data_IF_620842088441
#
_entry.id   IF_620842088441
#
_cell.length_a   1.000
_cell.length_b   1.000
_cell.length_c   1.000
_cell.angle_alpha   90.00
_cell.angle_beta   90.00
_cell.angle_gamma   90.00
#
_symmetry.space_group_name_H-M   'P 1'
#
loop_
_entity.id
_entity.type
_entity.pdbx_description
1 polymer ?
#
# COMPACT_ATOMS: atom_id res chain seq x y z
N UNK A 1 -28.43 24.77 7.28
CA UNK A 1 -28.37 25.09 8.62
C UNK A 1 -27.84 27.15 8.88
N UNK A 2 -26.89 26.64 8.23
CA UNK A 2 -26.22 28.68 8.17
C UNK A 2 -27.28 29.46 8.24
N UNK A 3 -28.04 29.36 6.93
CA UNK A 3 -29.26 30.29 6.48
C UNK A 3 -29.78 30.54 7.69
N UNK A 4 -30.34 29.20 8.00
CA UNK A 4 -31.35 29.34 9.32
C UNK A 4 -31.08 30.05 10.20
N UNK A 5 -29.58 29.83 10.36
CA UNK A 5 -29.10 30.76 11.79
C UNK A 5 -29.07 32.94 11.40
N UNK A 6 -28.89 32.55 9.78
CA UNK A 6 -28.81 33.95 9.95
C UNK A 6 -30.38 34.64 9.52
N UNK A 7 -31.42 33.39 9.35
CA UNK A 7 -33.11 34.08 9.41
C UNK A 7 -33.33 33.97 10.80
N UNK A 8 -32.82 33.32 11.79
CA UNK A 8 -32.85 33.48 13.18
C UNK A 8 -32.09 35.01 13.66
N UNK A 9 -30.73 35.45 13.14
CA UNK A 9 -30.51 36.67 13.97
C UNK A 9 -31.28 37.57 13.41
N UNK A 10 -31.55 37.96 11.67
CA UNK A 10 -32.79 38.58 11.45
C UNK A 10 -33.88 38.82 12.04
N UNK A 11 -34.68 37.47 12.72
CA UNK A 11 -35.55 37.99 13.14
C UNK A 11 -35.54 38.10 14.61
N UNK A 12 -34.11 38.16 15.34
CA UNK A 12 -33.81 39.12 17.25
C UNK A 12 -33.93 40.48 16.61
N UNK A 13 -33.28 40.27 15.35
CA UNK A 13 -32.71 42.18 15.12
C UNK A 13 -34.20 43.10 14.55
N UNK A 14 -34.71 42.22 13.80
CA UNK A 14 -35.45 43.39 12.82
C UNK A 14 -36.71 43.08 13.14
N UNK A 15 -37.22 41.84 13.50
CA UNK A 15 -38.62 41.74 13.66
C UNK A 15 -39.23 41.81 15.32
N UNK A 16 -38.67 40.66 16.29
CA UNK A 16 -38.93 41.27 17.38
C UNK A 16 -38.85 42.35 18.07
N UNK A 17 -37.92 43.40 18.23
CA UNK A 17 -37.85 44.49 18.63
C UNK A 17 -39.32 45.38 18.70
N UNK A 18 -39.79 45.67 17.47
CA UNK A 18 -41.29 46.45 17.67
C UNK A 18 -42.29 45.46 18.06
N UNK A 19 -42.04 44.42 18.25
CA UNK A 19 -42.90 43.17 18.92
C UNK A 19 -42.67 43.76 20.74
N UNK A 20 -41.67 43.65 21.08
CA UNK A 20 -41.31 44.52 22.25
C UNK A 20 -41.67 45.90 23.12
N UNK A 21 -41.63 46.37 21.92
CA UNK A 21 -42.03 47.75 21.80
C UNK A 21 -43.69 48.06 21.92
N UNK A 22 -44.18 46.90 21.47
CA UNK A 22 -45.81 47.64 21.43
C UNK A 22 -46.49 46.59 22.28
N UNK A 23 -46.06 45.09 23.00
CA UNK A 23 -45.86 44.83 24.59
C UNK A 23 -46.01 45.99 25.58
N UNK A 24 -44.92 46.61 25.92
CA UNK A 24 -44.61 47.21 26.53
C UNK A 24 -45.35 48.88 26.16
N UNK A 25 -45.76 49.53 25.25
CA UNK A 25 -46.60 50.49 24.97
C UNK A 25 -48.12 49.75 25.30
N UNK A 26 -48.59 48.77 25.54
CA UNK A 26 -49.92 47.96 25.82
C UNK A 26 -50.13 48.21 27.22
N UNK A 27 -48.84 47.60 28.18
CA UNK A 27 -48.88 47.86 29.27
C UNK A 27 -49.40 49.60 30.07
N UNK A 28 -48.60 49.93 29.37
CA UNK A 28 -48.44 51.17 29.80
C UNK A 28 -50.05 52.00 29.39
N UNK A 29 -50.31 51.36 27.92
CA UNK A 29 -52.07 52.03 28.30
C UNK A 29 -53.07 51.63 28.93
N UNK A 30 -52.99 50.22 29.03
CA UNK A 30 -53.83 49.32 30.01
C UNK A 30 -53.29 50.08 31.93
N UNK A 31 -52.37 50.39 32.18
CA UNK A 31 -52.36 51.22 32.97
C UNK A 31 -52.62 52.68 33.95
N UNK A 32 -52.30 53.39 31.94
CA UNK A 32 -53.19 54.95 31.66
C UNK A 32 -54.62 54.82 32.12
N UNK A 33 -55.58 53.93 31.39
CA UNK A 33 -56.84 53.46 31.71
C UNK A 33 -56.85 53.06 32.63
N UNK A 34 -57.11 51.97 33.57
CA UNK A 34 -56.85 51.77 35.07
C UNK A 34 -57.08 52.86 36.13
N UNK A 35 -56.12 54.02 35.66
CA UNK A 35 -55.68 55.57 36.60
C UNK A 35 -57.00 56.42 36.35
N UNK A 36 -56.99 56.57 34.89
CA UNK A 36 -58.16 56.99 34.28
C UNK A 36 -59.55 56.84 34.93
N UNK A 37 -59.62 55.70 34.94
CA UNK A 37 -61.12 55.16 35.20
C UNK A 37 -61.58 55.00 36.84
N UNK A 38 -60.15 54.85 37.38
CA UNK A 38 -60.29 55.52 38.95
C UNK A 38 -60.50 56.78 39.35
N UNK A 39 -60.18 57.60 38.79
CA UNK A 39 -59.68 59.10 39.17
C UNK A 39 -61.23 58.94 38.70
N UNK A 40 -61.78 58.39 37.95
CA UNK A 40 -63.98 59.23 37.10
C UNK A 40 -64.25 58.58 37.95
N UNK A 41 -64.08 57.78 39.04
CA UNK A 41 -65.16 56.84 39.81
C UNK A 41 -66.18 55.88 39.21
N UNK A 42 -65.09 55.08 37.96
CA UNK A 42 -65.44 53.93 37.04
C UNK A 42 -64.99 53.17 37.46
N UNK A 43 -65.73 51.84 37.08
CA UNK A 43 -65.43 50.37 37.13
C UNK A 43 -64.02 50.12 36.62
N UNK A 44 -63.13 49.26 36.91
CA UNK A 44 -61.86 49.06 36.37
C UNK A 44 -62.56 48.37 34.50
N UNK A 45 -61.44 48.95 34.03
CA UNK A 45 -61.71 48.25 32.68
C UNK A 45 -61.16 46.67 32.80
N UNK A 46 -61.54 45.69 32.45
CA UNK A 46 -61.55 43.84 32.51
C UNK A 46 -61.40 43.41 30.98
N UNK A 47 -60.24 43.10 30.77
CA UNK A 47 -59.66 42.78 29.12
C UNK A 47 -60.75 41.11 29.18
N UNK A 48 -61.33 40.63 28.61
CA UNK A 48 -61.64 39.18 28.05
C UNK A 48 -60.74 38.32 28.01
N UNK A 49 -61.39 37.29 28.61
CA UNK A 49 -60.78 35.94 29.12
C UNK A 49 -59.26 35.82 28.16
N UNK A 50 -57.84 35.48 28.58
CA UNK A 50 -57.40 35.04 27.79
C UNK A 50 -56.33 36.38 26.73
N UNK A 51 -56.80 37.53 27.32
CA UNK A 51 -56.01 38.80 26.75
C UNK A 51 -55.84 39.57 28.06
N UNK A 52 -55.49 39.15 28.90
CA UNK A 52 -55.69 39.93 30.06
C UNK A 52 -53.73 40.37 29.82
N UNK A 53 -53.34 41.49 30.91
CA UNK A 53 -52.00 41.35 31.03
C UNK A 53 -51.08 40.38 31.58
N UNK A 54 -51.63 39.30 32.29
CA UNK A 54 -51.04 38.47 32.60
C UNK A 54 -50.84 37.87 31.50
N UNK A 55 -51.78 37.12 30.80
CA UNK A 55 -51.71 36.15 30.19
C UNK A 55 -50.56 36.07 28.79
N UNK A 56 -50.56 38.10 28.50
CA UNK A 56 -49.87 38.35 27.10
C UNK A 56 -48.34 38.10 28.10
N UNK A 57 -48.29 38.32 28.92
CA UNK A 57 -47.58 38.10 30.16
C UNK A 57 -46.41 36.56 29.65
N UNK A 58 -47.34 35.90 30.08
CA UNK A 58 -47.17 34.57 30.39
C UNK A 58 -46.99 33.83 28.97
N UNK A 59 -47.48 34.21 27.85
CA UNK A 59 -47.57 34.23 26.52
C UNK A 59 -46.15 34.42 25.96
N UNK A 60 -45.53 35.78 26.48
CA UNK A 60 -44.43 36.50 25.84
C UNK A 60 -43.36 35.37 27.01
N UNK A 61 -43.57 35.30 28.07
CA UNK A 61 -42.28 34.77 28.39
C UNK A 61 -42.19 32.69 28.44
N UNK A 62 -43.28 31.92 27.76
CA UNK A 62 -43.19 30.65 27.02
C UNK A 62 -42.64 31.09 25.34
N UNK A 63 -42.83 32.14 24.81
CA UNK A 63 -42.32 32.62 23.46
C UNK A 63 -40.61 33.07 24.11
N UNK A 64 -39.94 33.50 24.65
CA UNK A 64 -38.63 33.28 25.06
C UNK A 64 -37.92 32.64 25.69
N UNK A 65 -38.69 31.60 26.34
CA UNK A 65 -38.16 30.12 26.22
C UNK A 65 -38.06 29.51 25.34
N UNK A 66 -39.19 29.00 24.49
CA UNK A 66 -39.22 28.75 23.00
C UNK A 66 -38.05 29.36 21.96
N UNK A 67 -37.85 30.74 22.26
CA UNK A 67 -36.41 31.46 21.26
C UNK A 67 -34.99 30.36 22.20
N UNK A 68 -35.34 30.47 23.29
CA UNK A 68 -34.00 30.04 23.95
C UNK A 68 -33.96 28.55 23.31
N UNK A 69 -34.46 27.33 23.62
CA UNK A 69 -34.84 26.30 23.38
C UNK A 69 -34.59 25.79 21.30
N UNK A 70 -34.90 26.93 20.74
CA UNK A 70 -34.67 27.03 19.54
C UNK A 70 -32.98 27.75 19.23
N UNK A 71 -32.56 28.00 19.75
CA UNK A 71 -31.09 29.13 18.99
C UNK A 71 -30.17 27.66 20.08
N UNK A 72 -30.53 27.43 21.15
CA UNK A 72 -29.65 26.16 21.46
C UNK A 72 -29.63 24.77 20.65
N UNK A 73 -30.98 24.61 19.70
CA UNK A 73 -31.18 23.67 19.27
C UNK A 73 -30.23 23.55 17.59
N UNK A 74 -30.15 25.18 16.72
CA UNK A 74 -29.49 25.54 16.32
C UNK A 74 -28.17 25.37 16.11
N UNK A 75 -27.72 26.01 17.13
CA UNK A 75 -26.06 26.11 17.76
C UNK A 75 -25.54 24.43 17.90
N UNK A 76 -26.48 23.44 18.50
CA UNK A 76 -26.16 22.48 18.68
C UNK A 76 -25.85 21.52 16.93
N UNK A 77 -27.05 22.23 16.73
CA UNK A 77 -26.98 21.25 15.18
C UNK A 77 -25.86 21.67 14.24
N UNK A 78 -25.79 23.03 13.62
CA UNK A 78 -24.54 23.29 13.31
C UNK A 78 -23.26 23.21 13.45
N UNK A 79 -22.63 22.77 14.96
CA UNK A 79 -21.66 22.33 15.54
C UNK A 79 -21.46 20.49 14.97
N UNK A 80 -22.97 20.01 15.27
CA UNK A 80 -22.78 18.27 15.33
C UNK A 80 -22.56 18.49 13.16
N UNK A 81 -22.77 18.97 12.34
CA UNK A 81 -22.82 19.35 10.72
C UNK A 81 -21.10 19.10 10.52
N UNK A 82 -20.81 20.55 11.30
CA UNK A 82 -19.71 20.89 11.30
C UNK A 82 -18.42 20.19 11.43
N UNK A 83 -18.83 18.71 12.83
CA UNK A 83 -18.09 18.24 13.28
C UNK A 83 -18.52 16.59 12.12
N UNK A 84 -19.02 16.53 11.47
CA UNK A 84 -19.41 15.41 10.77
C UNK A 84 -18.63 15.60 9.24
N UNK A 85 -18.32 17.15 8.63
CA UNK A 85 -17.84 17.52 7.77
C UNK A 85 -16.29 17.39 7.87
N UNK A 86 -15.91 17.86 9.09
CA UNK A 86 -14.35 17.67 9.45
C UNK A 86 -13.72 16.06 9.39
N UNK A 87 -14.94 15.45 9.87
CA UNK A 87 -14.72 14.03 10.07
C UNK A 87 -14.50 13.32 8.68
N UNK A 88 -15.31 13.90 7.75
CA UNK A 88 -15.34 14.03 6.01
C UNK A 88 -14.17 14.04 5.40
N UNK A 89 -13.36 15.18 5.74
CA UNK A 89 -12.54 15.32 5.23
C UNK A 89 -11.25 15.00 5.92
N UNK A 90 -11.03 14.65 7.35
CA UNK A 90 -10.52 13.98 7.68
C UNK A 90 -10.14 12.55 7.08
N UNK A 91 -11.84 11.47 6.91
CA UNK A 91 -11.54 10.86 6.37
C UNK A 91 -10.77 10.48 4.56
N UNK A 92 -11.12 11.33 3.89
CA UNK A 92 -10.16 12.12 2.70
C UNK A 92 -9.06 12.21 2.52
N UNK A 93 -8.52 12.57 3.41
CA UNK A 93 -6.93 12.85 3.68
C UNK A 93 -6.07 11.81 3.80
N UNK A 94 -6.61 11.04 4.93
CA UNK A 94 -6.30 9.31 4.99
C UNK A 94 -6.23 8.52 4.09
N UNK A 95 -7.48 8.69 3.65
CA UNK A 95 -7.60 7.68 2.68
C UNK A 95 -6.93 7.70 1.08
N UNK A 96 -6.03 9.21 0.86
CA UNK A 96 -5.46 9.66 -0.28
C UNK A 96 -4.37 8.79 0.08
N UNK A 97 -3.74 9.09 1.17
CA UNK A 97 -2.43 8.80 1.59
C UNK A 97 -2.41 6.82 1.32
N UNK A 98 -2.89 6.47 2.06
CA UNK A 98 -3.44 5.05 2.21
C UNK A 98 -3.65 4.09 0.60
N UNK A 99 -4.01 4.43 -0.30
CA UNK A 99 -4.47 4.71 -1.63
C UNK A 99 -3.02 4.62 -2.40
N UNK A 100 -2.45 5.83 -2.22
CA UNK A 100 -1.05 5.79 -2.75
C UNK A 100 -0.06 4.89 -2.21
N UNK A 101 0.24 4.56 -1.28
CA UNK A 101 0.60 3.86 -0.62
C UNK A 101 0.69 2.36 -0.86
N UNK A 102 -0.96 1.98 -1.72
CA UNK A 102 -1.42 0.72 -2.71
C UNK A 102 -0.87 1.11 -3.71
N UNK A 103 -0.89 1.76 -4.41
CA UNK A 103 -0.48 2.14 -5.59
C UNK A 103 0.99 2.23 -6.24
N UNK A 104 1.74 3.01 -5.06
CA UNK A 104 3.60 2.81 -5.16
C UNK A 104 4.15 2.14 -5.01
N UNK A 105 3.61 1.05 -5.62
CA UNK A 105 4.32 -0.31 -5.46
C UNK A 105 5.38 -1.05 -6.75
N UNK A 106 6.24 0.52 -7.24
CA UNK A 106 7.15 0.26 -7.86
C UNK A 106 8.86 -0.07 -7.55
N UNK A 107 9.09 -1.07 -6.88
CA UNK A 107 10.29 -1.40 -6.21
C UNK A 107 11.48 -1.59 -7.10
N UNK A 108 12.06 -0.40 -7.39
CA UNK A 108 13.10 -0.70 -8.42
C UNK A 108 14.55 -0.94 -8.10
N UNK A 109 14.22 -2.35 -7.72
CA UNK A 109 15.10 -3.54 -7.35
C UNK A 109 15.30 -3.83 -8.38
N UNK A 110 17.21 -3.76 -9.45
CA UNK A 110 17.44 -4.11 -10.13
C UNK A 110 18.35 -5.04 -9.62
N UNK A 111 18.01 -6.61 -10.28
CA UNK A 111 18.52 -7.77 -10.08
C UNK A 111 17.86 -8.76 -8.46
N UNK A 112 18.13 -9.93 -8.31
CA UNK A 112 17.75 -10.71 -7.53
C UNK A 112 17.27 -10.27 -6.16
N UNK A 113 18.61 -9.78 -5.71
CA UNK A 113 18.98 -9.28 -4.42
C UNK A 113 18.32 -7.98 -4.43
N UNK A 114 18.21 -7.26 -5.41
CA UNK A 114 17.67 -5.99 -4.87
C UNK A 114 16.29 -6.14 -4.96
N UNK A 115 15.60 -7.19 -5.19
CA UNK A 115 13.85 -7.67 -5.17
C UNK A 115 13.99 -8.37 -4.24
N UNK A 116 14.65 -8.92 -3.62
CA UNK A 116 14.51 -9.37 -2.08
C UNK A 116 14.18 -8.31 -0.83
N UNK A 117 15.67 -7.86 -1.07
CA UNK A 117 15.56 -6.26 -0.04
C UNK A 117 14.29 -5.35 -0.50
N UNK A 118 14.06 -4.91 -1.07
CA UNK A 118 13.16 -4.26 -1.74
C UNK A 118 11.62 -4.23 -1.34
N UNK A 119 11.28 -6.05 -1.21
CA UNK A 119 10.37 -6.63 -0.92
C UNK A 119 10.29 -6.82 1.02
N UNK A 120 11.04 -6.89 1.51
CA UNK A 120 11.44 -7.23 3.17
C UNK A 120 11.42 -5.16 3.50
N UNK A 121 11.76 -4.46 2.93
CA UNK A 121 11.31 -3.18 3.14
C UNK A 121 10.19 -2.29 3.19
N UNK A 122 9.43 -3.10 1.83
CA UNK A 122 8.02 -2.98 2.02
C UNK A 122 7.03 -3.85 3.00
N UNK A 123 7.20 -5.02 3.73
CA UNK A 123 6.90 -5.39 4.61
C UNK A 123 6.91 -5.08 5.48
N UNK A 124 8.02 -4.39 6.01
CA UNK A 124 8.71 -3.52 6.99
C UNK A 124 7.64 -2.00 7.30
N UNK A 125 6.97 -1.79 6.47
CA UNK A 125 5.49 -0.58 6.05
C UNK A 125 4.49 -0.68 6.71
N UNK A 126 4.21 -2.62 6.14
CA UNK A 126 3.05 -3.11 6.47
C UNK A 126 2.21 -2.71 7.83
N UNK A 127 2.97 -2.69 8.89
CA UNK A 127 2.61 -2.58 10.54
C UNK A 127 1.69 -0.69 10.26
N UNK A 128 2.69 0.09 9.61
CA UNK A 128 2.23 1.65 9.88
C UNK A 128 0.90 1.44 8.76
N UNK A 129 0.99 1.25 7.41
CA UNK A 129 -0.31 0.88 6.72
C UNK A 129 -1.41 0.76 7.74
N UNK A 130 -1.32 -0.60 8.85
CA UNK A 130 -2.29 -1.18 8.91
C UNK A 130 -3.05 -0.24 10.28
N UNK A 131 -1.54 0.08 10.68
CA UNK A 131 -2.54 1.44 11.90
C UNK A 131 -3.25 2.88 11.15
N UNK A 132 -2.90 3.04 10.10
CA UNK A 132 -3.57 4.36 8.85
C UNK A 132 -4.27 3.60 8.33
N UNK A 133 -4.89 2.19 8.20
CA UNK A 133 -6.18 1.55 7.99
C UNK A 133 -7.59 1.69 8.98
N UNK A 134 -6.94 0.75 10.39
CA UNK A 134 -7.57 1.19 11.57
C UNK A 134 -8.18 2.47 11.47
N UNK A 135 -7.11 3.61 11.77
CA UNK A 135 -7.40 5.07 11.85
C UNK A 135 -8.55 5.73 10.93
N UNK A 136 -8.35 5.28 9.54
CA UNK A 136 -9.79 5.39 8.81
C UNK A 136 -10.58 4.88 9.06
N UNK A 137 -11.15 3.90 9.06
CA UNK A 137 -11.91 3.37 9.81
C UNK A 137 -12.45 3.53 10.74
N UNK A 138 -11.43 3.50 12.07
CA UNK A 138 -12.17 4.69 13.54
C UNK A 138 -12.70 5.94 13.28
N UNK A 139 -12.21 6.85 11.78
CA UNK A 139 -12.91 8.07 12.07
C UNK A 139 -14.49 7.90 11.02
N UNK A 140 -14.60 6.65 10.68
CA UNK A 140 -16.19 6.20 9.56
C UNK A 140 -16.99 5.67 10.63
N UNK A 141 -16.07 4.67 11.93
CA UNK A 141 -16.72 4.72 13.29
C UNK A 141 -17.66 5.51 14.17
N UNK A 142 -16.86 6.95 14.23
CA UNK A 142 -17.09 8.06 14.41
C UNK A 142 -18.02 8.68 14.11
N UNK A 143 -18.34 8.68 12.76
CA UNK A 143 -19.11 9.22 12.09
C UNK A 143 -20.39 8.96 12.00
N UNK A 144 -20.62 7.60 11.81
CA UNK A 144 -21.62 6.70 11.82
C UNK A 144 -22.12 6.38 13.62
N UNK A 145 -21.24 6.66 14.70
CA UNK A 145 -22.17 6.43 16.02
C UNK A 145 -22.45 7.99 16.51
N UNK A 146 -22.81 9.21 15.70
CA UNK A 146 -22.98 10.20 15.70
C UNK A 146 -24.50 10.36 15.00
N UNK A 147 -24.22 9.51 14.08
CA UNK A 147 -25.25 9.94 12.73
C UNK A 147 -26.11 9.33 13.81
N UNK A 148 -26.20 7.84 14.56
CA UNK A 148 -27.13 6.69 15.52
C UNK A 148 -27.79 7.59 16.59
N UNK A 149 -26.44 8.05 17.21
CA UNK A 149 -27.02 8.99 18.66
C UNK A 149 -28.00 10.41 18.03
N UNK A 150 -28.37 10.91 16.63
CA UNK A 150 -28.82 11.32 16.38
C UNK A 150 -30.35 11.25 15.29
N UNK A 151 -30.59 9.77 15.56
CA UNK A 151 -31.74 9.47 14.94
C UNK A 151 -31.13 9.58 12.87
N UNK A 152 -30.32 9.83 12.55
CA UNK A 152 -29.99 10.49 11.03
C UNK A 152 -29.55 9.49 10.71
N UNK A 153 -29.66 8.86 9.36
CA UNK A 153 -29.26 8.43 8.32
C UNK A 153 -27.99 9.20 7.35
N UNK A 154 -26.79 8.34 8.39
CA UNK A 154 -25.72 9.61 8.02
C UNK A 154 -25.49 8.89 6.12
N UNK A 155 -25.53 10.04 5.33
CA UNK A 155 -25.49 9.60 4.03
C UNK A 155 -24.28 8.46 3.65
N UNK A 156 -24.51 7.93 2.84
CA UNK A 156 -23.85 6.30 2.45
C UNK A 156 -22.60 6.32 1.66
N UNK A 157 -22.44 8.08 1.23
CA UNK A 157 -20.95 8.52 0.66
C UNK A 157 -20.57 9.60 1.07
N UNK A 158 -19.18 9.69 1.42
CA UNK A 158 -18.68 10.94 1.60
C UNK A 158 -18.54 11.67 0.57
N UNK A 159 -19.28 12.78 0.81
CA UNK A 159 -18.58 13.47 -0.09
C UNK A 159 -17.50 14.34 -0.77
N UNK A 160 -16.52 14.21 -0.37
CA UNK A 160 -15.00 14.43 -0.94
C UNK A 160 -14.72 13.28 -1.44
N UNK A 161 -14.65 12.28 -1.13
CA UNK A 161 -14.35 11.21 -1.37
C UNK A 161 -14.88 10.11 -2.31
N UNK A 162 -14.54 9.51 -3.31
CA UNK A 162 -15.38 8.11 -3.74
C UNK A 162 -15.01 6.65 -3.06
N UNK A 163 -13.65 6.71 -1.84
CA UNK A 163 -12.89 5.39 -1.33
C UNK A 163 -14.50 5.42 -0.41
N UNK A 164 -14.42 4.28 -0.23
CA UNK A 164 -15.31 3.10 0.65
C UNK A 164 -14.48 3.18 1.79
N UNK A 165 -14.87 2.55 2.99
CA UNK A 165 -14.03 1.94 3.80
C UNK A 165 -14.11 0.52 3.59
N UNK A 166 -14.72 -0.35 2.87
CA UNK A 166 -15.45 -1.45 2.38
C UNK A 166 -14.10 -1.49 1.18
N UNK A 167 -14.08 -0.48 0.39
CA UNK A 167 -12.98 -0.72 -1.06
C UNK A 167 -11.25 -0.72 0.15
N UNK A 168 -11.24 0.18 1.19
CA UNK A 168 -9.91 -0.17 1.91
C UNK A 168 -9.56 -1.27 2.18
N UNK A 169 -10.61 -2.25 2.46
CA UNK A 169 -10.35 -3.40 3.54
C UNK A 169 -10.44 -4.58 2.21
N UNK A 170 -10.92 -4.30 1.37
CA UNK A 170 -10.73 -5.18 -0.04
C UNK A 170 -9.37 -5.11 -0.37
N UNK A 171 -8.71 -3.81 -0.85
CA UNK A 171 -7.50 -3.35 -1.27
C UNK A 171 -6.19 -4.29 -0.12
N UNK A 172 -6.53 -3.75 1.18
CA UNK A 172 -5.62 -4.53 2.39
C UNK A 172 -5.89 -6.01 2.23
N UNK A 173 -6.88 -7.01 2.20
CA UNK A 173 -7.10 -8.28 2.00
C UNK A 173 -6.04 -8.68 0.77
N UNK A 174 -6.39 -8.43 -0.44
CA UNK A 174 -5.58 -8.04 -1.19
C UNK A 174 -4.15 -8.37 -1.11
N UNK A 175 -3.29 -7.01 -0.39
CA UNK A 175 -2.28 -6.80 -0.03
C UNK A 175 -2.03 -8.28 1.06
N UNK A 176 -2.72 -8.68 1.99
CA UNK A 176 -2.00 -9.61 2.66
C UNK A 176 -2.07 -10.84 2.34
N UNK A 177 -2.96 -11.32 0.87
CA UNK A 177 -2.55 -12.26 -0.14
C UNK A 177 -1.76 -12.10 -0.58
N UNK A 178 -1.38 -10.99 -1.27
CA UNK A 178 -0.11 -11.09 -2.38
C UNK A 178 1.44 -11.00 -1.54
N UNK A 179 1.75 -10.62 -0.57
CA UNK A 179 2.67 -10.55 0.16
C UNK A 179 3.30 -11.93 0.64
N UNK A 180 2.36 -13.13 0.87
CA UNK A 180 3.21 -14.77 0.73
C UNK A 180 3.52 -15.19 -0.40
N UNK A 181 2.42 -14.95 -1.33
CA UNK A 181 2.59 -15.84 -2.61
C UNK A 181 4.09 -15.20 -3.91
N UNK A 182 4.41 -13.71 -2.86
CA UNK A 182 5.76 -12.90 -3.31
C UNK A 182 7.08 -13.34 -2.73
N UNK A 183 6.69 -13.52 -1.87
CA UNK A 183 7.84 -14.41 -0.47
C UNK A 183 8.02 -15.80 -1.04
N UNK A 184 6.59 -16.56 -1.56
CA UNK A 184 7.29 -17.84 -1.71
C UNK A 184 8.13 -17.92 -3.10
N UNK A 185 7.81 -17.20 -4.18
CA UNK A 185 7.96 -17.10 -5.44
C UNK A 185 9.67 -16.66 -5.27
N UNK A 186 9.66 -15.22 -4.72
CA UNK A 186 11.43 -14.75 -4.47
C UNK A 186 12.50 -15.91 -3.58
N UNK A 187 11.83 -17.03 -2.94
CA UNK A 187 12.19 -18.12 -1.88
C UNK A 187 12.47 -19.44 -3.28
N UNK A 188 12.12 -19.61 -4.07
CA UNK A 188 12.15 -20.88 -5.10
C UNK A 188 12.84 -19.80 -5.99
N UNK A 189 12.79 -18.31 -6.52
CA UNK A 189 13.61 -17.95 -7.34
C UNK A 189 15.52 -18.02 -6.94
N UNK A 190 15.56 -17.58 -5.64
CA UNK A 190 16.66 -17.80 -4.62
C UNK A 190 17.44 -19.01 -4.77
N UNK A 191 16.52 -19.80 -4.55
CA UNK A 191 16.93 -21.02 -4.45
C UNK A 191 17.53 -21.67 -5.79
N UNK A 192 16.36 -21.56 -7.10
CA UNK A 192 16.77 -21.52 -8.52
C UNK A 192 18.30 -21.17 -8.31
N UNK A 193 18.66 -19.96 -8.33
CA UNK A 193 20.06 -18.75 -8.22
C UNK A 193 21.02 -19.45 -7.54
N UNK A 194 20.53 -19.94 -6.90
CA UNK A 194 22.36 -20.25 -6.11
C UNK A 194 22.26 -22.28 -6.57
N UNK A 195 21.51 -22.68 -6.78
CA UNK A 195 21.57 -23.87 -7.81
C UNK A 195 22.43 -23.72 -8.90
N UNK A 196 21.99 -22.62 -9.82
CA UNK A 196 22.46 -22.25 -11.54
C UNK A 196 23.91 -21.90 -10.96
N UNK A 197 23.98 -20.96 -10.02
CA UNK A 197 25.58 -20.73 -9.20
C UNK A 197 26.03 -21.60 -8.80
N UNK A 198 26.02 -22.64 -8.12
CA UNK A 198 26.38 -23.91 -7.61
C UNK A 198 27.12 -24.77 -8.80
N UNK A 199 26.02 -24.69 -9.85
CA UNK A 199 26.31 -25.68 -11.13
C UNK A 199 27.60 -25.08 -12.03
N UNK A 200 27.26 -23.86 -12.32
CA UNK A 200 27.98 -23.12 -12.66
C UNK A 200 29.76 -23.03 -12.18
N UNK A 201 29.84 -22.89 -10.63
CA UNK A 201 31.34 -23.40 -10.14
C UNK A 201 31.94 -24.28 -10.09
N UNK A 202 30.59 -26.09 -10.14
CA UNK A 202 31.52 -27.18 -10.73
C UNK A 202 31.93 -27.06 -12.19
N UNK A 203 31.42 -26.54 -12.68
CA UNK A 203 31.77 -27.27 -14.76
C UNK A 203 32.77 -25.99 -14.38
N UNK A 204 32.97 -24.95 -14.18
CA UNK A 204 34.24 -23.38 -14.12
C UNK A 204 35.80 -25.15 -13.01
N UNK A 205 35.51 -25.16 -12.13
CA UNK A 205 36.09 -26.12 -11.35
C UNK A 205 36.89 -27.26 -12.48
N UNK A 206 35.79 -27.91 -13.15
CA UNK A 206 36.49 -29.05 -13.77
C UNK A 206 37.04 -28.61 -14.89
N UNK A 207 36.78 -27.69 -15.81
CA UNK A 207 37.01 -27.10 -17.26
C UNK A 207 38.33 -26.18 -16.86
N UNK A 208 38.12 -25.76 -15.85
CA UNK A 208 39.68 -25.16 -15.39
C UNK A 208 40.89 -26.21 -15.37
N UNK A 209 40.67 -27.04 -14.96
CA UNK A 209 41.96 -28.05 -14.75
C UNK A 209 42.07 -29.44 -15.97
N UNK A 210 40.99 -29.44 -17.02
CA UNK A 210 40.96 -30.10 -18.10
C UNK A 210 41.30 -29.39 -18.89
N UNK A 211 40.62 -28.03 -19.57
CA UNK A 211 41.22 -26.85 -20.26
C UNK A 211 42.93 -26.87 -20.87
N UNK A 212 43.60 -26.89 -19.69
CA UNK A 212 45.15 -26.38 -19.92
C UNK A 212 45.46 -27.95 -19.92
N UNK A 213 45.16 -28.90 -19.33
CA UNK A 213 45.44 -30.62 -19.60
C UNK A 213 45.33 -30.82 -20.88
N UNK A 214 44.41 -30.59 -21.58
CA UNK A 214 44.36 -31.01 -22.84
C UNK A 214 45.22 -29.94 -23.60
N UNK A 215 45.65 -28.30 -23.33
CA UNK A 215 46.86 -27.86 -24.27
C UNK A 215 47.81 -27.91 -24.06
N UNK A 216 47.93 -28.48 -22.79
CA UNK A 216 49.28 -29.04 -22.68
C UNK A 216 49.77 -30.36 -23.40
N UNK A 217 49.03 -31.36 -23.42
CA UNK A 217 49.16 -32.46 -24.10
C UNK A 217 49.21 -32.46 -25.52
N UNK A 218 48.27 -31.24 -26.00
CA UNK A 218 48.32 -31.27 -27.20
C UNK A 218 49.98 -30.73 -27.89
N UNK A 219 50.27 -29.65 -27.21
CA UNK A 219 51.41 -29.26 -27.45
C UNK A 219 53.15 -30.33 -27.60
N UNK A 220 52.67 -31.31 -26.40
CA UNK A 220 53.62 -32.48 -25.89
C UNK A 220 53.65 -32.97 -27.55
N UNK A 221 52.27 -33.67 -28.05
CA UNK A 221 51.65 -34.50 -29.01
C UNK A 221 52.41 -33.95 -30.52
N UNK A 222 52.27 -32.45 -30.42
CA UNK A 222 53.00 -31.75 -31.45
C UNK A 222 54.62 -31.73 -31.82
N UNK A 223 54.94 -31.69 -30.38
CA UNK A 223 56.55 -31.33 -30.57
C UNK A 223 57.16 -33.01 -30.58
N UNK A 224 56.12 -34.05 -30.46
CA UNK A 224 56.93 -35.39 -30.61
C UNK A 224 56.76 -35.09 -32.25
N UNK A 225 55.93 -35.47 -32.85
CA UNK A 225 55.78 -35.37 -34.21
C UNK A 225 56.90 -34.01 -34.88
N UNK A 226 57.78 -33.39 -34.32
CA UNK A 226 58.62 -32.03 -34.88
C UNK A 226 59.98 -32.78 -34.33
N UNK A 227 60.44 -33.20 -33.35
CA UNK A 227 61.25 -33.86 -32.95
C UNK A 227 61.88 -34.73 -32.74
N UNK A 228 61.90 -35.66 -34.14
CA UNK A 228 61.93 -36.71 -34.48
C UNK A 228 63.48 -36.97 -33.93
N UNK A 229 63.70 -37.58 -32.84
CA UNK A 229 64.84 -37.86 -32.44
C UNK A 229 64.85 -38.88 -31.80
N UNK A 230 65.31 -40.17 -31.99
CA UNK A 230 65.67 -41.95 -31.05
C UNK A 230 65.51 -42.45 -32.37
N UNK A 231 65.20 -43.47 -31.82
CA UNK A 231 64.65 -44.91 -32.93
C UNK A 231 63.48 -44.78 -32.78
N UNK A 232 62.37 -45.31 -34.25
CA UNK A 232 61.20 -45.96 -34.52
C UNK A 232 60.56 -46.51 -33.41
N UNK A 233 61.06 -47.35 -32.59
CA UNK A 233 60.63 -47.96 -31.47
C UNK A 233 61.01 -47.18 -30.41
N UNK A 234 61.55 -46.38 -29.36
CA UNK A 234 61.00 -45.37 -28.67
C UNK A 234 60.34 -44.90 -29.37
N UNK A 235 60.11 -44.19 -30.38
CA UNK A 235 59.08 -43.10 -30.55
C UNK A 235 57.65 -43.81 -30.33
N UNK A 236 57.69 -44.94 -31.09
CA UNK A 236 56.18 -46.49 -30.54
C UNK A 236 56.02 -46.19 -28.93
N UNK A 237 57.21 -46.50 -28.19
CA UNK A 237 56.72 -46.34 -26.84
C UNK A 237 56.27 -45.31 -26.11
N UNK A 238 56.84 -44.60 -26.74
CA UNK A 238 56.70 -42.93 -25.98
C UNK A 238 54.42 -42.73 -26.47
N UNK A 239 54.36 -42.87 -28.03
CA UNK A 239 53.18 -42.61 -28.38
C UNK A 239 52.14 -43.60 -27.60
N UNK A 240 52.93 -44.87 -27.03
CA UNK A 240 51.64 -46.37 -26.16
C UNK A 240 51.69 -45.57 -24.97
N UNK A 241 53.02 -44.52 -24.44
CA UNK A 241 52.31 -43.86 -22.95
C UNK A 241 51.64 -42.76 -22.60
N UNK A 242 51.65 -41.72 -24.25
CA UNK A 242 50.50 -40.99 -24.02
C UNK A 242 49.15 -41.73 -24.27
N UNK A 243 48.88 -42.36 -25.02
CA UNK A 243 47.95 -43.22 -25.20
C UNK A 243 47.43 -43.77 -23.72
N UNK A 244 48.00 -44.44 -22.88
CA UNK A 244 48.00 -45.18 -21.74
C UNK A 244 46.80 -43.36 -20.63
N UNK A 245 48.00 -42.48 -20.66
CA UNK A 245 47.28 -41.50 -20.04
C UNK A 245 46.55 -40.73 -20.28
N UNK A 246 45.94 -40.87 -21.77
CA UNK A 246 44.75 -39.97 -22.30
C UNK A 246 43.81 -40.79 -21.87
N UNK A 247 43.97 -42.49 -21.78
CA UNK A 247 42.42 -42.89 -20.88
C UNK A 247 42.54 -42.92 -19.70
N UNK A 248 43.15 -42.82 -19.00
CA UNK A 248 43.54 -42.80 -17.62
C UNK A 248 42.55 -41.58 -17.22
N UNK A 249 43.22 -40.52 -17.55
CA UNK A 249 42.30 -39.02 -17.87
C UNK A 249 40.94 -39.17 -18.52
N UNK A 250 40.59 -40.04 -19.02
CA UNK A 250 38.64 -39.79 -19.66
C UNK A 250 37.58 -40.03 -18.76
N UNK A 251 38.14 -40.62 -17.71
CA UNK A 251 37.37 -39.89 -16.57
C UNK A 251 36.54 -38.79 -16.00
N UNK A 252 37.73 -37.84 -16.34
CA UNK A 252 37.58 -36.00 -15.80
C UNK A 252 36.86 -35.62 -17.25
N UNK A 253 36.69 -36.41 -18.21
CA UNK A 253 36.50 -35.69 -19.31
C UNK A 253 35.06 -36.15 -19.45
N UNK A 254 34.83 -37.11 -19.13
CA UNK A 254 33.12 -37.73 -18.94
C UNK A 254 32.44 -37.21 -17.61
N UNK A 255 33.39 -36.82 -16.40
CA UNK A 255 32.34 -35.88 -15.60
C UNK A 255 32.13 -34.07 -16.61
N UNK A 256 33.32 -33.75 -17.04
CA UNK A 256 32.71 -32.43 -17.47
C UNK A 256 31.72 -32.26 -17.88
N UNK A 257 31.47 -33.63 -19.15
CA UNK A 257 29.96 -33.28 -20.06
C UNK A 257 29.28 -33.84 -19.00
N UNK A 258 29.36 -35.04 -18.44
CA UNK A 258 28.10 -35.08 -17.66
C UNK A 258 27.88 -33.44 -16.75
N UNK A 259 28.88 -32.63 -16.17
CA UNK A 259 28.52 -31.49 -15.84
C UNK A 259 27.85 -30.41 -16.84
N UNK A 260 28.41 -30.57 -17.52
CA UNK A 260 27.81 -29.69 -18.98
C UNK A 260 26.37 -29.91 -19.05
N UNK A 261 26.02 -31.32 -19.12
CA UNK A 261 24.39 -31.79 -19.33
C UNK A 261 23.71 -31.34 -18.28
N UNK A 262 24.42 -31.23 -17.28
CA UNK A 262 23.58 -30.48 -16.12
C UNK A 262 23.31 -29.01 -16.37
N UNK A 263 24.16 -28.61 -16.71
CA UNK A 263 24.17 -26.96 -16.69
C UNK A 263 23.16 -26.49 -18.48
N UNK A 264 22.92 -27.49 -19.25
CA UNK A 264 22.04 -27.27 -20.48
C UNK A 264 21.01 -27.65 -20.33
N UNK A 265 20.70 -29.06 -18.94
CA UNK A 265 19.25 -29.48 -18.17
C UNK A 265 18.78 -27.84 -17.67
N UNK A 266 19.63 -27.21 -16.93
CA UNK A 266 19.41 -26.08 -16.12
C UNK A 266 18.99 -24.59 -16.98
N UNK A 267 19.06 -24.87 -18.20
CA UNK A 267 19.02 -23.40 -19.11
C UNK A 267 19.93 -22.79 -19.05
N UNK A 268 21.65 -22.65 -18.63
CA UNK A 268 22.81 -22.03 -18.22
C UNK A 268 23.44 -21.98 -19.23
N UNK A 269 23.42 -20.55 -19.86
CA UNK A 269 24.34 -20.80 -20.99
C UNK A 269 25.26 -19.62 -20.91
N UNK A 270 25.71 -19.14 -19.61
CA UNK A 270 26.94 -18.12 -19.52
C UNK A 270 27.46 -18.50 -18.08
N UNK A 271 28.80 -18.75 -17.90
CA UNK A 271 29.67 -18.88 -16.97
C UNK A 271 30.56 -17.94 -16.75
N UNK A 272 30.64 -16.68 -15.27
CA UNK A 272 31.49 -15.91 -14.88
C UNK A 272 32.73 -16.59 -14.79
N UNK A 273 32.82 -17.71 -14.25
CA UNK A 273 33.81 -18.64 -13.75
C UNK A 273 34.74 -19.49 -14.40
N UNK A 274 34.91 -19.63 -15.99
CA UNK A 274 35.93 -19.72 -16.59
C UNK A 274 35.30 -19.39 -17.95
N UNK A 275 36.71 -19.44 -18.87
CA UNK A 275 36.72 -19.19 -20.25
C UNK A 275 36.63 -20.21 -21.08
N UNK A 276 36.71 -21.90 -20.70
CA UNK A 276 36.58 -22.59 -21.29
C UNK A 276 35.13 -23.18 -21.59
N UNK A 277 34.86 -23.23 -22.83
CA UNK A 277 33.29 -23.85 -23.24
C UNK A 277 33.55 -25.29 -23.81
N UNK A 278 32.27 -25.80 -23.78
CA UNK A 278 32.41 -27.29 -24.29
C UNK A 278 32.97 -27.06 -25.84
N UNK A 279 32.50 -26.33 -26.75
CA UNK A 279 33.02 -26.04 -27.95
C UNK A 279 34.63 -25.80 -27.32
N UNK A 280 34.88 -25.06 -26.93
CA UNK A 280 36.17 -24.71 -26.84
C UNK A 280 37.26 -25.81 -26.00
N UNK A 281 36.51 -26.71 -24.98
CA UNK A 281 37.72 -28.01 -24.65
C UNK A 281 37.79 -29.24 -25.96
N UNK A 282 36.17 -29.20 -26.58
CA UNK A 282 35.96 -30.64 -27.36
C UNK A 282 36.42 -30.26 -28.74
N UNK A 283 36.33 -29.74 -29.54
CA UNK A 283 37.68 -28.73 -30.87
C UNK A 283 38.59 -29.43 -30.84
N UNK A 284 39.69 -29.53 -29.66
CA UNK A 284 40.94 -29.71 -30.14
C UNK A 284 40.92 -31.62 -29.97
N UNK A 285 39.83 -32.14 -29.06
CA UNK A 285 39.82 -33.53 -29.28
C UNK A 285 39.61 -34.16 -30.66
N UNK A 286 38.80 -33.36 -31.45
CA UNK A 286 38.37 -33.94 -32.56
C UNK A 286 39.35 -34.53 -33.99
N UNK A 287 40.35 -33.80 -33.92
CA UNK A 287 41.20 -34.81 -35.03
C UNK A 287 42.50 -35.48 -34.72
N UNK A 288 42.88 -35.39 -33.34
CA UNK A 288 43.75 -36.45 -32.87
C UNK A 288 43.13 -38.16 -32.04
N UNK A 289 41.64 -37.55 -31.33
CA UNK A 289 40.88 -38.77 -30.69
C UNK A 289 40.17 -39.28 -31.25
N UNK A 290 39.44 -39.17 -32.39
CA UNK A 290 38.68 -40.19 -33.70
C UNK A 290 39.89 -41.11 -33.82
N UNK A 291 40.33 -42.21 -33.20
CA UNK A 291 40.48 -42.96 -34.16
C UNK A 291 39.37 -43.96 -34.04
N UNK A 292 38.81 -44.22 -35.47
CA UNK A 292 37.44 -45.49 -35.88
C UNK A 292 37.32 -46.40 -35.08
N UNK A 293 35.85 -46.73 -34.63
CA UNK A 293 35.25 -47.73 -34.60
C UNK A 293 35.15 -48.46 -35.52
#
# INVERSE_FOLDING_TARGET
MQQKLEDFRDYRRVHKPPKVQEKCQLEINFNTLQTKLRLSNRPAFMPSEGKMVSDINNGWQHLEQAEKGYEEWLLNEIRRLERLDHLAEKFRQKASIHEAWTEGGDGGGRGHQGLIAAHDQFKSTLPDADKEREAILGIQREAQRIADLHGIKLSRSNPYTSVTPQLINSKWERVQQLVPKRDHALLEEQSKQQSNEHLRRQFASQANVVGPWIQTKMEEIGRISIELHGTLEDQLEQLKQYERRIVEYKPNLDLLEQQHQLIQEALIFDNKHTNYTMEVTLVPLEPPFCVSR
#
